data_IF_846711450665
#
_entry.id   IF_846711450665
#
_cell.length_a   1.000
_cell.length_b   1.000
_cell.length_c   1.000
_cell.angle_alpha   90.00
_cell.angle_beta   90.00
_cell.angle_gamma   90.00
#
_symmetry.space_group_name_H-M   'P 1'
#
loop_
_entity.id
_entity.type
_entity.pdbx_description
1 polymer ?
#
# COMPACT_ATOMS: atom_id res chain seq x y z
N UNK A 1 -18.14 -11.35 4.44
CA UNK A 1 -16.79 -11.80 4.58
C UNK A 1 -15.99 -11.40 5.64
N UNK A 2 -15.37 -11.80 6.49
CA UNK A 2 -14.28 -11.45 7.22
C UNK A 2 -13.04 -11.45 7.02
N UNK A 3 -12.29 -10.12 6.80
CA UNK A 3 -10.65 -9.97 6.73
C UNK A 3 -10.23 -11.02 7.45
N UNK A 4 -8.66 -11.71 7.09
CA UNK A 4 -7.66 -11.89 8.10
C UNK A 4 -6.60 -10.79 8.08
N UNK A 5 -6.93 -10.08 8.88
CA UNK A 5 -5.58 -8.56 10.03
C UNK A 5 -4.65 -9.15 10.08
N UNK A 6 -3.33 -9.02 8.88
CA UNK A 6 -1.88 -9.25 10.38
C UNK A 6 -1.42 -7.64 9.93
N UNK A 7 -0.83 -7.55 11.34
CA UNK A 7 0.07 -6.43 11.32
C UNK A 7 1.31 -6.41 11.78
N UNK A 8 2.59 -5.89 10.53
CA UNK A 8 3.79 -5.72 11.15
C UNK A 8 4.27 -4.72 11.78
N UNK A 9 4.86 -5.12 12.74
CA UNK A 9 5.46 -4.24 13.86
C UNK A 9 6.71 -3.81 13.67
N UNK A 10 7.13 -2.38 13.28
CA UNK A 10 8.13 -1.53 13.46
C UNK A 10 9.71 -1.67 12.59
N UNK A 11 9.86 -1.35 11.81
CA UNK A 11 11.13 -0.16 11.34
C UNK A 11 11.56 0.25 10.82
N UNK A 12 11.05 0.65 9.45
CA UNK A 12 10.63 1.70 8.61
C UNK A 12 9.40 2.46 7.98
N UNK A 13 8.20 1.91 8.42
CA UNK A 13 6.92 2.22 7.88
C UNK A 13 5.57 2.04 9.22
N UNK A 14 6.05 3.51 10.06
CA UNK A 14 4.96 3.29 10.83
C UNK A 14 3.36 3.03 9.89
N UNK A 15 2.90 2.19 10.85
CA UNK A 15 1.65 1.91 10.70
C UNK A 15 1.29 0.96 9.17
N UNK A 16 2.13 0.28 8.50
CA UNK A 16 1.37 -0.97 7.41
C UNK A 16 0.68 -1.86 8.18
N UNK A 17 -0.85 -2.36 7.17
CA UNK A 17 -1.34 -3.12 7.49
C UNK A 17 -1.68 -3.72 6.18
N UNK A 18 -1.87 -5.21 6.23
CA UNK A 18 -2.45 -6.26 5.41
C UNK A 18 -3.71 -6.29 5.94
N UNK A 19 -4.39 -6.86 4.94
CA UNK A 19 -5.69 -7.34 4.99
C UNK A 19 -6.10 -8.58 3.38
N UNK A 20 -6.17 -9.70 4.05
CA UNK A 20 -6.26 -10.41 3.03
C UNK A 20 -8.00 -11.32 2.85
N UNK A 21 -8.32 -11.51 1.65
CA UNK A 21 -9.80 -11.66 1.68
C UNK A 21 -9.24 -12.83 0.96
N UNK A 22 -10.22 -12.98 0.29
CA UNK A 22 -10.53 -14.51 -0.78
C UNK A 22 -9.35 -13.97 -2.66
N UNK A 23 -9.89 -12.93 -2.77
CA UNK A 23 -9.70 -12.84 -4.15
C UNK A 23 -8.45 -11.68 -3.93
N UNK A 24 -8.46 -11.03 -3.41
CA UNK A 24 -7.14 -9.75 -3.33
C UNK A 24 -6.30 -9.68 -1.94
N UNK A 25 -5.52 -9.19 -1.86
CA UNK A 25 -4.86 -8.93 -1.12
C UNK A 25 -4.94 -7.24 -0.80
N UNK A 26 -5.00 -6.97 0.46
CA UNK A 26 -4.99 -4.89 0.58
C UNK A 26 -3.92 -4.84 1.67
N UNK A 27 -2.95 -3.56 1.10
CA UNK A 27 -1.95 -2.93 2.01
C UNK A 27 -2.19 -1.69 2.36
N UNK A 28 -2.28 -0.71 3.56
CA UNK A 28 -2.71 0.08 3.74
C UNK A 28 -1.94 1.04 4.76
N UNK A 29 -1.26 1.97 4.40
CA UNK A 29 -0.21 2.94 4.88
C UNK A 29 -0.59 4.12 5.53
N UNK A 30 -0.37 4.52 6.44
CA UNK A 30 -0.59 6.29 6.50
C UNK A 30 0.72 6.61 5.89
N UNK A 31 0.33 8.16 5.14
CA UNK A 31 1.54 9.10 4.40
C UNK A 31 1.20 10.37 4.63
N UNK A 32 0.01 10.18 5.99
CA UNK A 32 0.20 11.84 6.26
C UNK A 32 -1.03 12.81 4.82
N UNK A 33 -1.44 13.61 5.56
CA UNK A 33 -2.20 14.72 4.77
C UNK A 33 -1.49 16.27 3.95
N UNK A 34 0.13 15.68 3.42
CA UNK A 34 0.39 15.98 2.88
C UNK A 34 0.38 15.86 1.22
N UNK A 35 0.44 16.86 0.55
CA UNK A 35 0.22 16.43 -1.10
C UNK A 35 1.50 15.18 -1.41
N UNK A 36 0.58 14.22 -1.75
CA UNK A 36 1.37 12.87 -2.30
C UNK A 36 0.93 12.20 -3.57
N UNK A 37 1.83 11.41 -4.38
CA UNK A 37 0.75 10.93 -5.32
C UNK A 37 2.05 10.03 -5.45
N UNK A 38 1.04 9.23 -5.93
CA UNK A 38 1.28 7.36 -6.12
C UNK A 38 1.09 6.79 -7.56
N UNK A 39 1.94 5.77 -8.36
CA UNK A 39 1.93 5.50 -9.58
C UNK A 39 2.22 3.77 -9.45
N UNK A 40 2.13 2.97 -10.23
CA UNK A 40 2.20 1.76 -10.50
C UNK A 40 2.71 1.70 -11.46
N UNK A 41 4.24 0.66 -11.69
CA UNK A 41 4.75 -0.25 -12.61
C UNK A 41 5.30 -1.24 -12.44
N UNK A 42 4.12 -1.99 -13.25
CA UNK A 42 4.21 -3.42 -12.64
C UNK A 42 3.44 -4.13 -11.36
N UNK A 43 4.36 -4.27 -10.95
CA UNK A 43 4.62 -4.94 -9.81
C UNK A 43 5.48 -4.15 -8.15
N UNK A 44 5.39 -2.75 -9.15
CA UNK A 44 6.45 -1.86 -7.90
C UNK A 44 5.53 -0.54 -8.03
N UNK A 45 5.46 -0.38 -7.05
CA UNK A 45 4.58 0.94 -6.07
C UNK A 45 5.39 2.42 -6.03
N UNK A 46 5.32 3.41 -6.34
CA UNK A 46 5.97 4.66 -6.03
C UNK A 46 5.53 5.71 -5.46
N UNK A 47 5.59 6.07 -4.58
CA UNK A 47 4.88 7.03 -3.42
C UNK A 47 6.00 8.16 -3.61
N UNK A 48 5.33 9.77 -3.38
CA UNK A 48 6.11 10.53 -3.94
C UNK A 48 5.46 11.79 -2.61
N UNK A 49 6.32 12.40 -2.00
CA UNK A 49 5.50 12.81 -0.96
C UNK A 49 6.74 13.86 -0.82
N UNK A 50 5.99 15.43 -0.73
CA UNK A 50 6.88 16.56 -0.52
C UNK A 50 8.44 16.43 -1.12
N UNK A 51 9.61 16.44 -0.31
CA UNK A 51 10.71 15.94 -0.94
C UNK A 51 11.07 14.91 -1.07
N UNK A 52 10.62 13.91 -0.39
CA UNK A 52 10.68 12.33 -0.38
C UNK A 52 9.96 11.60 -1.35
N UNK A 53 10.73 10.56 -1.76
CA UNK A 53 10.46 9.49 -2.87
C UNK A 53 10.60 8.00 -2.01
N UNK A 54 10.05 6.99 -2.30
CA UNK A 54 9.90 5.41 -1.45
C UNK A 54 9.31 4.55 -2.78
N UNK A 55 10.04 3.41 -3.04
CA UNK A 55 9.74 2.43 -3.98
C UNK A 55 9.42 1.12 -3.29
N UNK A 56 8.53 0.28 -3.69
CA UNK A 56 8.09 -0.50 -2.88
C UNK A 56 7.70 -1.76 -3.97
N UNK A 57 8.08 -3.34 -3.71
CA UNK A 57 7.79 -4.36 -4.70
C UNK A 57 6.41 -5.17 -3.70
N UNK A 58 5.53 -5.09 -4.81
CA UNK A 58 4.32 -5.92 -4.05
C UNK A 58 4.89 -7.53 -3.97
N UNK A 59 5.13 -7.91 -3.16
CA UNK A 59 5.35 -9.49 -3.17
C UNK A 59 3.92 -10.27 -3.12
N UNK A 60 2.92 -9.85 -3.77
CA UNK A 60 1.84 -10.90 -4.79
C UNK A 60 2.21 -10.81 -5.86
N UNK A 61 1.47 -11.86 -6.68
CA UNK A 61 1.29 -11.93 -8.03
C UNK A 61 -0.53 -11.50 -8.38
N UNK A 62 -0.18 -10.62 -8.87
CA UNK A 62 -1.22 -10.12 -9.63
C UNK A 62 -1.75 -8.49 -10.09
N UNK A 63 -2.83 -8.21 -10.66
CA UNK A 63 -2.84 -6.73 -10.61
C UNK A 63 -2.90 -5.94 -9.23
N UNK A 64 -2.00 -5.31 -9.60
CA UNK A 64 -1.61 -4.26 -8.46
C UNK A 64 -2.43 -3.19 -9.04
N UNK A 65 -3.20 -2.17 -8.10
CA UNK A 65 -3.83 -0.80 -7.98
C UNK A 65 -3.08 0.05 -6.91
N UNK A 66 -3.29 1.04 -6.88
CA UNK A 66 -2.47 1.80 -5.78
C UNK A 66 -3.63 3.23 -5.78
N UNK A 67 -4.05 3.85 -4.36
CA UNK A 67 -4.34 5.00 -4.72
C UNK A 67 -4.24 5.74 -3.08
N UNK A 68 -4.46 7.14 -3.26
CA UNK A 68 -4.08 7.58 -1.79
C UNK A 68 -5.43 8.29 -1.49
N UNK A 69 -5.75 8.38 -0.10
CA UNK A 69 -7.09 8.36 0.13
C UNK A 69 -7.08 9.65 1.67
N UNK A 70 -7.26 11.14 1.33
CA UNK A 70 -7.28 11.36 3.08
C UNK A 70 -6.02 11.17 3.26
N UNK A 71 -4.65 11.29 2.99
CA UNK A 71 -3.58 10.91 3.83
C UNK A 71 -3.18 8.94 4.35
N UNK A 72 -4.46 8.52 3.95
CA UNK A 72 -3.74 6.68 3.32
C UNK A 72 -4.06 6.54 2.21
N UNK A 73 -2.18 5.85 2.00
CA UNK A 73 -2.17 4.88 0.71
C UNK A 73 -2.67 3.59 1.14
N UNK A 74 -3.50 3.27 0.18
CA UNK A 74 -4.27 1.84 -0.13
C UNK A 74 -3.58 1.14 -1.50
N UNK A 75 -2.81 -0.35 -1.09
CA UNK A 75 -2.78 -1.17 -2.52
C UNK A 75 -2.88 -1.63 -2.63
N UNK A 76 -4.42 -2.43 -3.74
CA UNK A 76 -4.79 -3.39 -3.73
C UNK A 76 -4.18 -4.31 -4.89
N UNK A 77 -4.23 -5.56 -4.75
CA UNK A 77 -3.41 -6.53 -5.44
C UNK A 77 -4.78 -8.15 -5.79
N UNK A 78 -4.90 -7.68 -6.78
CA UNK A 78 -6.21 -8.59 -7.65
C UNK A 78 -5.45 -10.59 -7.90
N UNK A 79 -6.02 -11.03 -7.33
CA UNK A 79 -5.40 -12.68 -7.66
C UNK A 79 -5.72 -12.94 -8.78
#
# INVERSE_FOLDING_TARGET
MTPKRQQFDERDTGDLRRYEYDDEVVYAADVGLGEATVDVAGSTVLLVRDDDQAEFEVPESGTVEAAINNGVLTVEVQR
#
